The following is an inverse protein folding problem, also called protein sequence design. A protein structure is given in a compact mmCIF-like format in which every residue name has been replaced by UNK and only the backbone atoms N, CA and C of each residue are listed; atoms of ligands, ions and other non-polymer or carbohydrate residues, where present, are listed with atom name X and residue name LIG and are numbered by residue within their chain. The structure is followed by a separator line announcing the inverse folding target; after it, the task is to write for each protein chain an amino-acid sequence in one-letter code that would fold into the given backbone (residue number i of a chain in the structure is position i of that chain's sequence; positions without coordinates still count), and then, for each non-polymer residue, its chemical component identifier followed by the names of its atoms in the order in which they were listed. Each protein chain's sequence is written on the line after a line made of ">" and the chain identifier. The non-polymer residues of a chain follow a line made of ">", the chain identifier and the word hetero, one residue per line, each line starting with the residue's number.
data_IF_159990224859
#
_entry.id   IF_159990224859
#
_cell.length_a   1.000
_cell.length_b   1.000
_cell.length_c   1.000
_cell.angle_alpha   90.00
_cell.angle_beta   90.00
_cell.angle_gamma   90.00
#
_symmetry.space_group_name_H-M   'P 1'
#
loop_
_entity.id
_entity.type
_entity.pdbx_description
1 polymer ?
#
# COMPACT_ATOMS: atom_id res chain seq x y z
N UNK A 1 13.11 41.33 -18.46
CA UNK A 1 11.57 41.64 -18.27
C UNK A 1 11.10 40.09 -18.31
N UNK A 2 11.24 38.92 -17.52
CA UNK A 2 10.80 37.84 -17.91
C UNK A 2 9.34 37.54 -17.57
N UNK A 3 8.19 37.67 -18.77
CA UNK A 3 7.11 37.24 -18.35
C UNK A 3 6.62 35.85 -18.06
N UNK A 4 6.39 35.61 -16.23
CA UNK A 4 5.91 34.61 -16.01
C UNK A 4 4.26 34.66 -15.86
N UNK A 5 3.98 33.76 -16.97
CA UNK A 5 2.62 32.97 -17.39
C UNK A 5 2.33 31.86 -15.89
N UNK A 6 1.40 32.11 -14.81
CA UNK A 6 1.29 31.35 -14.56
C UNK A 6 0.21 30.03 -14.86
N UNK A 7 1.25 28.91 -14.95
CA UNK A 7 0.04 27.85 -15.01
C UNK A 7 -1.31 27.74 -14.15
N UNK A 8 -2.48 28.51 -14.62
CA UNK A 8 -3.37 27.48 -13.98
C UNK A 8 -3.88 25.98 -14.12
N UNK A 9 -3.46 25.69 -13.06
CA UNK A 9 -4.35 23.91 -13.05
C UNK A 9 -5.64 24.33 -12.49
N UNK A 10 -6.12 24.28 -13.84
CA UNK A 10 -7.48 23.51 -13.92
C UNK A 10 -8.14 22.23 -12.88
N UNK A 11 -9.20 22.83 -11.72
CA UNK A 11 -9.39 21.45 -11.21
C UNK A 11 -10.14 20.40 -11.85
N UNK A 12 -9.52 19.31 -12.58
CA UNK A 12 -10.60 18.05 -13.32
C UNK A 12 -11.65 18.06 -12.66
N UNK A 13 -12.94 18.30 -13.01
CA UNK A 13 -14.11 17.62 -12.64
C UNK A 13 -14.12 16.25 -12.23
N UNK A 14 -14.30 15.82 -10.87
CA UNK A 14 -14.55 14.02 -10.70
C UNK A 14 -15.52 13.81 -11.78
N UNK A 15 -15.29 12.44 -12.77
CA UNK A 15 -16.10 12.02 -13.70
C UNK A 15 -17.30 11.13 -12.91
N UNK A 16 -18.58 11.17 -13.07
CA UNK A 16 -19.40 10.16 -12.13
C UNK A 16 -19.33 8.99 -12.81
N UNK A 17 -19.72 7.98 -11.72
CA UNK A 17 -19.65 6.88 -11.84
C UNK A 17 -21.24 6.39 -12.58
N UNK A 18 -21.14 6.31 -13.92
CA UNK A 18 -22.30 5.61 -14.50
C UNK A 18 -23.18 4.55 -13.71
N UNK A 19 -24.38 4.58 -13.80
CA UNK A 19 -25.79 3.95 -13.32
C UNK A 19 -25.24 2.22 -13.62
N UNK A 20 -24.99 1.15 -13.23
CA UNK A 20 -24.98 -0.04 -13.04
C UNK A 20 -23.61 -0.25 -13.54
N UNK A 21 -23.03 0.55 -13.81
CA UNK A 21 -21.32 0.32 -13.68
C UNK A 21 -20.90 0.23 -12.39
N UNK A 22 -19.34 -0.78 -12.69
CA UNK A 22 -18.32 -0.88 -11.43
C UNK A 22 -17.26 0.24 -11.49
N UNK A 23 -16.88 0.98 -9.99
CA UNK A 23 -16.22 2.14 -10.14
C UNK A 23 -15.69 2.35 -8.81
N UNK A 24 -14.51 2.80 -8.74
CA UNK A 24 -13.71 3.22 -7.38
C UNK A 24 -14.89 4.60 -6.68
N UNK A 25 -15.38 5.11 -7.77
CA UNK A 25 -16.43 6.74 -7.23
C UNK A 25 -17.22 6.25 -6.71
N UNK A 26 -17.81 4.81 -6.79
CA UNK A 26 -18.90 4.19 -5.97
C UNK A 26 -18.51 2.81 -5.00
N UNK A 27 -17.79 2.96 -4.16
CA UNK A 27 -17.52 1.62 -3.37
C UNK A 27 -18.48 0.30 -3.25
N UNK A 28 -20.05 1.19 -3.05
CA UNK A 28 -20.81 -0.15 -2.82
C UNK A 28 -21.02 -0.66 -4.47
N UNK A 29 -20.57 0.01 -5.66
CA UNK A 29 -20.54 -0.91 -6.94
C UNK A 29 -19.63 -1.52 -7.28
N UNK A 30 -18.86 -1.76 -6.68
CA UNK A 30 -17.28 -2.58 -6.40
C UNK A 30 -17.89 -3.80 -5.63
N UNK A 31 -18.10 -3.57 -3.75
CA UNK A 31 -18.70 -4.99 -3.38
C UNK A 31 -19.43 -5.21 -3.86
N UNK A 32 -20.71 -5.12 -4.54
CA UNK A 32 -21.80 -6.17 -5.35
C UNK A 32 -21.44 -6.74 -6.81
N UNK A 33 -20.50 -5.89 -6.87
CA UNK A 33 -19.44 -7.21 -8.42
C UNK A 33 -18.91 -8.15 -7.36
N UNK A 34 -17.96 -7.36 -6.37
CA UNK A 34 -16.98 -9.09 -5.91
C UNK A 34 -18.25 -10.16 -4.89
N UNK A 35 -19.29 -9.38 -4.66
CA UNK A 35 -20.52 -10.49 -3.85
C UNK A 35 -21.05 -11.44 -5.23
N UNK A 36 -21.32 -10.86 -6.85
CA UNK A 36 -21.94 -11.48 -7.90
C UNK A 36 -20.69 -12.33 -7.99
N UNK A 37 -19.42 -12.05 -8.63
CA UNK A 37 -18.40 -13.17 -8.32
C UNK A 37 -17.89 -14.45 -7.18
N UNK A 38 -18.90 -14.28 -6.06
CA UNK A 38 -18.50 -15.18 -5.05
C UNK A 38 -17.51 -15.08 -4.36
N UNK A 39 -17.34 -13.45 -4.14
CA UNK A 39 -16.03 -12.95 -3.43
C UNK A 39 -16.65 -12.64 -1.87
N UNK A 40 -16.04 -12.91 -0.99
CA UNK A 40 -16.44 -11.88 0.07
C UNK A 40 -15.35 -10.99 0.60
N UNK A 41 -16.71 -9.50 0.43
CA UNK A 41 -16.34 -8.63 0.46
C UNK A 41 -17.19 -7.46 1.83
N UNK A 42 -16.52 -6.75 2.52
CA UNK A 42 -16.29 -5.86 3.24
C UNK A 42 -15.74 -4.85 2.89
N UNK A 43 -16.71 -3.23 3.14
CA UNK A 43 -15.98 -2.17 3.09
C UNK A 43 -15.91 -1.79 4.34
N UNK A 44 -14.60 -1.09 4.77
CA UNK A 44 -14.30 -0.69 5.56
C UNK A 44 -13.49 0.94 5.24
N UNK A 45 -12.83 1.64 6.27
CA UNK A 45 -12.01 2.77 6.08
C UNK A 45 -10.45 2.54 6.31
N UNK A 46 -9.64 3.06 5.22
CA UNK A 46 -7.97 3.13 5.77
C UNK A 46 -7.43 3.83 6.51
N UNK A 47 -5.85 4.01 6.75
CA UNK A 47 -5.63 4.67 7.58
C UNK A 47 -5.23 6.36 7.63
N UNK A 48 -6.00 6.34 6.70
CA UNK A 48 -5.96 8.06 5.90
C UNK A 48 -7.49 8.38 6.00
N UNK A 49 -8.72 7.35 6.08
CA UNK A 49 -10.76 7.53 6.11
C UNK A 49 -10.82 6.98 4.36
N UNK A 50 -9.76 7.00 3.86
CA UNK A 50 -10.31 6.47 2.20
C UNK A 50 -11.20 5.38 2.50
N UNK A 51 -11.73 4.86 1.06
CA UNK A 51 -12.79 3.38 1.09
C UNK A 51 -11.59 2.25 1.32
N UNK A 52 -11.76 1.26 1.51
CA UNK A 52 -10.90 0.10 1.54
C UNK A 52 -12.21 -0.98 1.32
N UNK A 53 -11.82 -2.07 0.33
CA UNK A 53 -12.83 -3.41 0.58
C UNK A 53 -11.70 -4.81 1.12
N UNK A 54 -11.59 -4.88 2.54
CA UNK A 54 -11.67 -6.50 2.81
C UNK A 54 -11.97 -7.53 2.06
N UNK A 55 -11.20 -8.60 1.28
CA UNK A 55 -11.52 -9.60 0.41
C UNK A 55 -11.20 -10.46 1.07
N UNK A 56 -11.91 -11.67 0.88
CA UNK A 56 -11.42 -13.05 0.79
C UNK A 56 -11.43 -13.93 -0.36
N UNK A 57 -9.88 -13.28 -0.98
CA UNK A 57 -10.04 -14.06 -2.54
C UNK A 57 -8.81 -15.14 -2.20
N UNK A 58 -9.26 -16.62 -1.66
CA UNK A 58 -8.20 -17.52 -1.42
C UNK A 58 -8.11 -18.23 -0.26
N UNK A 59 -6.73 -18.87 0.15
CA UNK A 59 -6.82 -18.81 1.50
C UNK A 59 -5.49 -17.66 1.89
N UNK A 60 -5.64 -16.59 1.20
CA UNK A 60 -4.50 -15.46 1.57
C UNK A 60 -5.67 -14.33 1.78
N UNK A 61 -4.72 -13.23 2.60
CA UNK A 61 -5.65 -12.02 3.04
C UNK A 61 -5.18 -11.08 1.90
N UNK A 62 -6.67 -10.52 1.23
CA UNK A 62 -6.49 -9.65 0.40
C UNK A 62 -7.36 -8.03 0.48
N UNK A 63 -6.94 -7.58 0.09
CA UNK A 63 -7.62 -5.63 -0.12
C UNK A 63 -7.53 -5.40 -1.23
N UNK A 64 -8.81 -4.38 -1.27
CA UNK A 64 -8.62 -4.01 -2.37
C UNK A 64 -9.08 -2.22 -1.79
N UNK A 65 -8.15 -1.68 -2.28
CA UNK A 65 -7.68 0.32 -1.85
C UNK A 65 -8.11 0.96 -3.24
N UNK A 66 -8.55 2.14 -2.45
CA UNK A 66 -9.99 3.05 -3.01
C UNK A 66 -8.48 4.34 -3.22
N UNK A 67 -8.15 4.74 -4.73
CA UNK A 67 -6.87 5.70 -4.82
C UNK A 67 -7.52 6.82 -5.33
N UNK A 68 -6.70 8.02 -5.31
CA UNK A 68 -7.52 8.90 -5.89
C UNK A 68 -8.70 10.05 -5.57
N UNK A 69 -9.13 9.65 -4.28
CA UNK A 69 -9.97 10.48 -3.54
C UNK A 69 -9.96 11.43 -3.33
N UNK A 70 -10.99 12.42 -3.11
CA UNK A 70 -11.28 13.71 -2.96
C UNK A 70 -12.04 13.44 -1.51
N UNK A 71 -11.38 14.20 -0.45
CA UNK A 71 -12.07 14.43 0.75
C UNK A 71 -12.69 13.14 1.20
N UNK A 72 -11.87 11.44 1.12
CA UNK A 72 -12.95 10.31 1.52
C UNK A 72 -13.62 9.54 0.39
N UNK A 73 -13.91 10.37 -0.81
CA UNK A 73 -14.60 10.03 -1.60
C UNK A 73 -14.43 10.61 -3.36
N UNK A 74 -15.55 10.18 -3.90
CA UNK A 74 -14.88 10.03 -5.62
C UNK A 74 -13.66 9.50 -6.04
N UNK A 75 -13.23 8.53 -5.33
CA UNK A 75 -12.12 7.42 -5.77
C UNK A 75 -11.87 7.41 -7.18
N UNK A 76 -10.97 7.16 -8.16
CA UNK A 76 -10.42 7.36 -9.34
C UNK A 76 -10.00 5.62 -9.84
N UNK A 77 -9.48 4.72 -9.00
CA UNK A 77 -8.96 3.97 -9.33
C UNK A 77 -8.50 2.41 -8.11
N UNK A 78 -8.68 1.29 -8.06
CA UNK A 78 -8.84 0.58 -7.24
C UNK A 78 -7.00 -0.32 -7.90
N UNK A 79 -6.71 -0.73 -6.15
CA UNK A 79 -5.66 -1.54 -6.01
C UNK A 79 -6.36 -3.03 -5.77
N UNK A 80 -5.92 -3.83 -6.42
CA UNK A 80 -5.96 -5.07 -5.48
C UNK A 80 -5.07 -5.34 -4.95
N UNK A 81 -5.10 -5.96 -3.87
CA UNK A 81 -3.46 -6.03 -2.76
C UNK A 81 -3.67 -7.39 -2.17
N UNK A 82 -2.68 -8.37 -2.35
CA UNK A 82 -2.45 -9.51 -1.43
C UNK A 82 -1.00 -9.30 -0.80
N UNK A 83 -0.84 -9.66 0.47
CA UNK A 83 0.64 -10.07 0.91
C UNK A 83 0.44 -10.99 1.94
N UNK A 84 1.85 -11.79 1.85
CA UNK A 84 2.47 -13.12 2.14
C UNK A 84 3.53 -13.16 3.27
N UNK A 85 3.35 -13.40 4.54
CA UNK A 85 3.65 -13.38 5.67
C UNK A 85 4.87 -14.55 5.30
N UNK A 86 6.21 -13.83 5.87
CA UNK A 86 7.49 -14.30 5.80
C UNK A 86 8.68 -13.30 5.00
N UNK A 87 9.87 -13.47 6.38
CA UNK A 87 11.01 -12.99 5.24
C UNK A 87 11.59 -13.93 3.59
N UNK A 88 11.32 -12.66 3.10
CA UNK A 88 11.82 -12.99 1.44
C UNK A 88 12.97 -11.95 1.01
N UNK A 89 13.78 -11.39 1.74
CA UNK A 89 14.77 -10.53 1.80
C UNK A 89 15.90 -11.01 0.74
N UNK A 90 15.51 -12.18 0.20
CA UNK A 90 16.46 -12.83 -0.51
C UNK A 90 15.95 -12.94 -2.39
N UNK A 91 14.31 -13.28 -2.46
CA UNK A 91 13.66 -13.07 -3.35
C UNK A 91 13.58 -11.69 -4.27
N UNK A 92 14.54 -11.19 -4.20
CA UNK A 92 14.66 -10.03 -5.41
C UNK A 92 15.02 -10.24 -6.82
N UNK A 93 15.42 -11.10 -6.71
CA UNK A 93 15.88 -11.28 -8.45
C UNK A 93 14.82 -12.21 -8.79
N UNK A 94 13.67 -13.05 -8.33
CA UNK A 94 12.93 -13.83 -8.38
C UNK A 94 11.27 -12.47 -8.70
N UNK A 95 11.38 -12.07 -7.48
CA UNK A 95 10.27 -11.07 -8.34
C UNK A 95 10.40 -10.27 -9.11
N UNK A 96 11.73 -9.57 -9.41
CA UNK A 96 12.16 -9.08 -11.17
C UNK A 96 11.73 -10.07 -12.07
N UNK A 97 12.33 -11.34 -11.93
CA UNK A 97 11.98 -12.00 -13.01
C UNK A 97 10.73 -12.27 -13.22
N UNK A 98 9.60 -12.48 -11.96
CA UNK A 98 8.07 -12.21 -12.35
C UNK A 98 7.73 -11.35 -12.85
N UNK A 99 7.97 -10.13 -12.68
CA UNK A 99 7.53 -8.69 -13.03
C UNK A 99 8.19 -8.60 -14.55
N UNK A 100 8.94 -9.51 -15.17
CA UNK A 100 9.52 -9.36 -16.24
C UNK A 100 8.17 -10.44 -17.37
N UNK A 101 8.00 -11.31 -16.35
CA UNK A 101 6.98 -12.22 -17.23
C UNK A 101 5.64 -12.10 -17.54
N UNK A 102 5.46 -11.30 -16.35
CA UNK A 102 3.63 -11.19 -15.51
C UNK A 102 3.60 -9.94 -16.14
N UNK A 103 2.19 -9.89 -17.15
CA UNK A 103 2.05 -7.85 -17.08
C UNK A 103 1.18 -7.13 -16.35
N UNK A 104 0.32 -8.08 -15.95
CA UNK A 104 -0.85 -7.03 -15.26
C UNK A 104 -0.64 -7.13 -13.78
N UNK A 105 -0.08 -7.75 -12.70
CA UNK A 105 -0.27 -7.68 -11.51
C UNK A 105 1.72 -7.26 -11.35
N UNK A 106 2.00 -6.95 -10.51
CA UNK A 106 3.09 -6.46 -9.63
C UNK A 106 3.79 -6.96 -8.20
N UNK A 107 4.96 -7.75 -8.44
CA UNK A 107 5.60 -8.55 -7.34
C UNK A 107 6.54 -7.44 -6.77
N UNK A 108 6.51 -7.26 -5.66
CA UNK A 108 7.08 -6.47 -4.61
C UNK A 108 7.50 -6.96 -2.95
N UNK A 109 8.67 -6.16 -2.40
CA UNK A 109 8.55 -6.70 -1.17
C UNK A 109 8.39 -5.52 -0.25
N UNK A 110 7.30 -5.83 1.09
CA UNK A 110 7.65 -4.69 1.71
C UNK A 110 8.64 -3.73 2.62
N UNK A 111 8.17 -3.02 3.57
CA UNK A 111 9.10 -2.55 4.32
C UNK A 111 9.66 -3.76 5.90
N UNK A 112 9.15 -4.94 5.71
CA UNK A 112 9.04 -5.64 6.30
C UNK A 112 9.85 -7.19 5.97
N UNK A 113 9.81 -7.31 4.77
CA UNK A 113 10.98 -8.08 3.56
C UNK A 113 9.90 -9.14 3.12
N UNK A 114 8.19 -8.80 3.34
CA UNK A 114 6.90 -9.64 3.09
C UNK A 114 6.94 -9.39 1.57
N UNK A 115 6.50 -9.93 0.43
CA UNK A 115 6.24 -10.58 -0.65
C UNK A 115 4.57 -10.16 -0.74
N UNK A 116 4.63 -9.13 -1.87
CA UNK A 116 3.48 -8.49 -1.73
C UNK A 116 2.96 -8.60 -3.06
N UNK A 117 1.63 -8.81 -3.75
CA UNK A 117 0.95 -8.87 -5.09
C UNK A 117 0.17 -7.32 -4.97
N UNK A 118 0.22 -6.82 -6.22
CA UNK A 118 -0.39 -5.49 -6.22
C UNK A 118 -0.82 -5.81 -7.89
N UNK A 119 -2.60 -4.92 -8.47
CA UNK A 119 -3.21 -4.66 -9.48
C UNK A 119 -3.70 -3.87 -9.51
N UNK A 120 -3.23 -2.91 -10.09
CA UNK A 120 -3.72 -1.57 -10.17
C UNK A 120 -5.04 -1.36 -11.54
N UNK A 121 -6.41 -1.18 -10.90
CA UNK A 121 -6.98 -0.75 -11.97
C UNK A 121 -7.82 0.83 -12.32
N UNK A 122 -8.07 1.30 -13.29
CA UNK A 122 -8.56 2.54 -13.45
C UNK A 122 -10.01 1.91 -13.71
N UNK A 123 -11.01 3.19 -12.95
CA UNK A 123 -12.42 2.46 -13.10
C UNK A 123 -12.90 4.57 -13.58
N UNK A 124 -12.36 5.36 -13.86
CA UNK A 124 -12.74 6.34 -14.07
C UNK A 124 -13.93 6.18 -15.58
N UNK A 125 -14.75 7.09 -15.41
CA UNK A 125 -15.93 7.04 -16.17
C UNK A 125 -16.63 5.32 -16.21
N UNK A 126 -16.33 4.67 -15.21
CA UNK A 126 -17.18 3.24 -14.76
C UNK A 126 -16.70 2.49 -15.38
N UNK A 127 -16.64 0.89 -15.11
CA UNK A 127 -16.12 -0.26 -15.96
C UNK A 127 -17.48 -0.76 -16.33
N UNK A 128 -17.82 -1.23 -17.33
CA UNK A 128 -18.96 -2.27 -17.71
C UNK A 128 -18.51 -3.88 -16.78
N UNK A 129 -19.83 -4.23 -16.02
CA UNK A 129 -19.59 -5.32 -15.41
C UNK A 129 -19.02 -6.61 -16.01
N UNK A 130 -19.19 -6.44 -17.15
CA UNK A 130 -18.10 -7.50 -17.73
C UNK A 130 -16.40 -7.79 -18.14
N UNK A 131 -16.17 -6.36 -17.89
CA UNK A 131 -15.26 -5.81 -17.79
C UNK A 131 -14.47 -6.35 -16.62
N UNK A 132 -15.23 -6.01 -15.69
CA UNK A 132 -14.65 -5.76 -14.20
C UNK A 132 -14.80 -7.41 -13.95
N UNK A 133 -15.74 -8.16 -14.11
CA UNK A 133 -15.50 -9.93 -14.07
C UNK A 133 -13.93 -10.35 -14.87
N UNK A 134 -13.50 -9.74 -16.33
CA UNK A 134 -12.23 -9.80 -16.40
C UNK A 134 -11.38 -9.47 -15.47
N UNK A 135 -11.43 -8.47 -15.29
CA UNK A 135 -10.24 -7.84 -14.01
C UNK A 135 -10.42 -8.85 -12.56
N UNK A 136 -11.59 -9.29 -12.40
CA UNK A 136 -11.22 -10.85 -11.44
C UNK A 136 -10.38 -11.91 -11.85
N UNK A 137 -10.51 -12.27 -13.17
CA UNK A 137 -9.90 -13.74 -13.57
C UNK A 137 -8.53 -13.16 -13.49
N UNK A 138 -8.21 -12.03 -14.07
CA UNK A 138 -6.81 -11.57 -14.08
C UNK A 138 -6.35 -11.69 -12.42
N UNK A 139 -6.60 -10.95 -11.72
CA UNK A 139 -6.54 -11.57 -10.02
C UNK A 139 -6.54 -12.95 -9.50
N UNK A 140 -7.17 -13.12 -10.35
CA UNK A 140 -7.27 -14.70 -9.83
C UNK A 140 -6.46 -15.49 -10.22
N UNK A 141 -5.65 -15.03 -11.45
CA UNK A 141 -4.65 -16.05 -12.27
C UNK A 141 -3.35 -15.39 -11.74
N UNK A 142 -3.63 -14.07 -11.40
CA UNK A 142 -2.25 -13.60 -10.41
C UNK A 142 -1.78 -14.23 -9.42
N UNK A 143 -3.12 -14.82 -8.63
CA UNK A 143 -2.75 -15.05 -7.28
C UNK A 143 -2.45 -16.54 -7.23
N UNK A 144 -3.21 -17.28 -8.23
CA UNK A 144 -2.54 -18.39 -8.37
C UNK A 144 -1.02 -18.97 -8.94
N UNK A 145 -0.35 -17.62 -9.84
CA UNK A 145 0.91 -18.06 -10.30
C UNK A 145 1.97 -17.50 -9.22
N UNK A 146 0.98 -16.66 -8.07
CA UNK A 146 2.13 -16.00 -6.69
C UNK A 146 2.00 -17.38 -6.15
N UNK A 147 1.13 -18.17 -5.84
CA UNK A 147 0.77 -19.36 -5.13
C UNK A 147 1.57 -20.50 -5.58
N UNK A 148 2.13 -20.65 -6.81
CA UNK A 148 3.02 -21.57 -7.48
C UNK A 148 4.69 -20.68 -7.53
N UNK A 149 4.78 -19.48 -7.19
CA UNK A 149 6.18 -19.37 -6.88
C UNK A 149 6.40 -19.17 -5.54
N UNK A 150 5.80 -18.79 -4.37
CA UNK A 150 5.93 -19.61 -3.15
C UNK A 150 6.28 -21.15 -3.09
N UNK A 151 5.82 -21.61 -3.48
CA UNK A 151 5.85 -23.13 -3.15
C UNK A 151 7.47 -23.18 -3.99
N UNK A 152 7.18 -22.81 -5.33
CA UNK A 152 9.07 -22.73 -5.97
C UNK A 152 10.03 -22.37 -4.72
N UNK A 153 9.62 -21.30 -4.09
CA UNK A 153 10.62 -20.50 -3.25
C UNK A 153 10.03 -20.07 -2.09
N UNK A 154 10.05 -20.92 -0.99
CA UNK A 154 9.46 -21.08 0.18
C UNK A 154 10.53 -19.90 1.28
N UNK A 155 9.76 -19.52 1.87
CA UNK A 155 10.20 -18.15 2.95
C UNK A 155 11.21 -18.92 3.58
N UNK A 156 12.58 -17.94 3.77
CA UNK A 156 13.45 -18.12 5.15
C UNK A 156 13.61 -18.85 6.28
N UNK A 157 13.82 -19.45 6.89
CA UNK A 157 13.46 -20.31 7.66
C UNK A 157 14.24 -18.87 8.98
N UNK A 158 12.94 -18.27 9.79
CA UNK A 158 13.39 -17.21 10.68
C UNK A 158 14.83 -17.99 11.60
N UNK A 159 15.83 -17.13 11.92
CA UNK A 159 17.34 -17.88 12.24
C UNK A 159 16.40 -17.67 13.63
N UNK A 160 16.91 -19.06 14.06
CA UNK A 160 16.59 -18.83 16.05
C UNK A 160 16.77 -17.70 16.98
N UNK A 161 15.95 -17.21 17.06
CA UNK A 161 15.88 -16.02 18.03
C UNK A 161 16.75 -16.28 19.41
N UNK A 162 18.12 -16.06 19.61
CA UNK A 162 19.06 -16.50 20.59
C UNK A 162 18.18 -16.11 21.74
N UNK A 163 17.44 -17.59 22.94
CA UNK A 163 17.08 -16.89 23.91
C UNK A 163 17.70 -16.01 25.02
N UNK A 164 18.88 -15.31 24.62
CA UNK A 164 19.72 -14.41 25.56
C UNK A 164 19.53 -12.98 25.22
N UNK A 165 18.44 -12.60 24.55
CA UNK A 165 18.17 -11.05 24.81
C UNK A 165 16.93 -11.05 25.74
N UNK A 166 16.65 -11.80 26.93
CA UNK A 166 15.94 -11.30 27.97
C UNK A 166 17.37 -11.40 28.95
N UNK A 167 18.33 -10.53 29.04
CA UNK A 167 18.83 -9.74 29.73
C UNK A 167 17.62 -8.97 30.65
N UNK A 168 17.45 -9.65 32.04
CA UNK A 168 16.93 -8.78 33.27
C UNK A 168 17.54 -7.66 33.38
N UNK A 169 17.42 -6.65 33.16
CA UNK A 169 17.06 -5.37 33.89
C UNK A 169 17.13 -5.61 35.41
N UNK A 170 18.04 -5.75 36.28
CA UNK A 170 18.08 -5.94 37.51
C UNK A 170 18.05 -4.24 38.13
N UNK A 171 17.60 -3.64 38.16
CA UNK A 171 17.08 -2.29 38.63
C UNK A 171 17.69 -2.29 39.99
N UNK A 172 19.03 -2.01 39.52
CA UNK A 172 20.05 -1.22 40.48
C UNK A 172 19.14 0.14 40.96
N UNK A 173 18.14 0.42 41.91
CA UNK A 173 17.93 1.51 42.67
C UNK A 173 18.88 2.92 42.38
N UNK A 174 18.62 3.89 41.54
CA UNK A 174 18.95 4.98 41.99
C UNK A 174 18.37 5.56 42.96
N UNK A 175 18.88 6.27 44.24
CA UNK A 175 17.92 6.54 45.33
C UNK A 175 17.45 8.59 44.97
N UNK A 176 16.93 8.75 44.84
CA UNK A 176 16.53 10.09 44.89
C UNK A 176 17.15 11.24 46.30
N UNK A 177 18.12 11.33 46.13
CA UNK A 177 18.72 12.47 47.26
C UNK A 177 20.18 12.75 46.76
N UNK A 178 20.19 13.88 45.69
CA UNK A 178 21.66 15.03 46.44
C UNK A 178 21.50 15.76 44.70
N UNK A 179 20.29 16.85 45.28
CA UNK A 179 20.71 18.34 44.69
C UNK A 179 20.95 18.99 45.60
N UNK A 180 22.52 19.23 44.79
CA UNK A 180 23.20 20.69 45.55
C UNK A 180 24.26 21.00 44.61
N UNK A 181 23.75 22.11 43.81
CA UNK A 181 25.32 23.10 43.56
C UNK A 181 25.90 23.04 42.11
N UNK A 182 25.44 23.16 41.24
CA UNK A 182 26.29 24.48 40.39
C UNK A 182 25.49 24.56 39.17
N UNK A 183 25.32 25.92 39.20
CA UNK A 183 24.96 26.67 37.94
C UNK A 183 25.88 26.35 36.46
N UNK A 184 25.52 25.80 35.72
CA UNK A 184 26.13 26.39 34.03
C UNK A 184 25.40 25.84 33.07
N UNK A 185 24.19 27.09 32.38
CA UNK A 185 23.96 27.68 31.42
C UNK A 185 24.28 26.06 30.03
N UNK A 186 23.41 25.99 29.36
CA UNK A 186 22.64 26.15 28.42
C UNK A 186 21.66 25.50 26.84
N UNK A 187 20.80 25.85 26.88
CA UNK A 187 20.38 25.32 25.13
C UNK A 187 19.99 24.22 25.34
N UNK A 188 18.40 23.02 25.32
CA UNK A 188 17.32 23.93 24.19
C UNK A 188 16.14 23.60 24.40
N UNK A 189 15.38 24.73 24.41
CA UNK A 189 13.98 24.12 24.48
C UNK A 189 13.68 24.17 22.19
N UNK A 190 13.24 23.24 22.04
CA UNK A 190 12.61 23.07 20.78
C UNK A 190 12.11 22.00 20.85
N UNK A 191 10.90 21.48 21.14
CA UNK A 191 9.18 21.71 20.33
C UNK A 191 9.42 20.64 19.27
N UNK A 192 9.21 19.69 19.41
CA UNK A 192 9.72 18.37 18.21
C UNK A 192 8.60 18.96 17.16
N UNK A 193 9.11 19.55 16.06
CA UNK A 193 8.33 19.49 14.70
C UNK A 193 7.91 17.57 14.44
N UNK A 194 6.18 17.98 14.47
CA UNK A 194 5.74 16.61 13.03
C UNK A 194 6.77 16.43 12.09
N UNK A 195 7.54 15.63 11.56
CA UNK A 195 8.02 15.82 10.06
C UNK A 195 7.24 15.06 9.42
N UNK A 196 7.01 16.44 8.11
CA UNK A 196 6.61 15.66 6.99
C UNK A 196 7.11 14.54 6.26
N UNK A 197 6.05 14.11 5.56
CA UNK A 197 6.48 12.83 4.37
C UNK A 197 6.90 13.55 3.47
N UNK A 198 8.57 12.77 3.36
CA UNK A 198 9.44 12.94 2.16
C UNK A 198 8.97 13.33 0.69
N UNK A 199 8.68 14.24 -0.12
CA UNK A 199 8.49 13.83 -1.32
C UNK A 199 9.55 13.20 -2.56
N UNK A 200 9.41 12.36 -3.38
CA UNK A 200 9.75 11.55 -3.73
C UNK A 200 11.22 12.86 -4.95
N UNK A 201 12.48 12.23 -5.01
CA UNK A 201 13.37 13.34 -5.95
C UNK A 201 13.45 12.88 -7.50
N UNK A 202 12.81 13.79 -8.17
CA UNK A 202 13.20 13.68 -9.66
C UNK A 202 12.71 13.08 -10.94
N UNK A 203 11.91 13.33 -11.96
CA UNK A 203 11.37 12.53 -12.69
C UNK A 203 12.71 12.39 -13.86
N UNK A 204 12.93 11.64 -14.65
CA UNK A 204 13.66 11.80 -15.70
C UNK A 204 13.20 11.73 -17.14
N UNK A 205 13.50 12.73 -18.20
CA UNK A 205 12.75 12.95 -19.10
C UNK A 205 12.96 13.95 -19.93
N UNK A 206 13.98 14.88 -19.35
CA UNK A 206 14.31 16.10 -20.15
C UNK A 206 15.15 16.28 -20.83
N UNK A 207 15.52 15.20 -22.10
CA UNK A 207 17.19 15.70 -22.88
C UNK A 207 16.35 16.68 -24.21
N UNK A 208 17.51 17.59 -23.94
CA UNK A 208 17.37 18.78 -24.80
C UNK A 208 18.43 18.29 -25.94
N UNK A 209 18.37 18.15 -26.86
CA UNK A 209 18.87 18.72 -28.26
C UNK A 209 17.90 19.49 -29.05
#
# INVERSE_FOLDING_TARGET
>A
MTLFLPFLFAAAAAVPCPPESVCAANPASVVTALWREGFQAKTVADGEGDPMIESAASAYHSSIDFYGCEAHAKCKSLRFHAGFAGDRSDALDAVNQGNATHRFAALSLDSDDELVLSYDVTTIGGLPPANFVEILDWWSTGLGELSAFLEAHPASAEPPVPATAVQRSVSRGISSTKLQGRWRISSWLARMPSHASFTAPVEPGSAKI
#
